data_IF_511824766328
#
_entry.id   IF_511824766328
#
_cell.length_a   1.000
_cell.length_b   1.000
_cell.length_c   1.000
_cell.angle_alpha   90.00
_cell.angle_beta   90.00
_cell.angle_gamma   90.00
#
_symmetry.space_group_name_H-M   'P 1'
#
loop_
_entity.id
_entity.type
_entity.pdbx_description
1 polymer ?
#
# COMPACT_ATOMS: atom_id res chain seq x y z
N UNK A 1 24.10 -23.90 16.03
CA UNK A 1 23.76 -23.41 15.09
C UNK A 1 22.94 -22.01 15.61
N UNK A 2 22.52 -20.88 14.61
CA UNK A 2 22.12 -19.27 14.69
C UNK A 2 20.95 -20.27 13.94
N UNK A 3 19.39 -19.83 14.62
CA UNK A 3 18.55 -20.03 13.21
C UNK A 3 18.22 -18.50 12.84
N UNK A 4 16.68 -18.79 11.98
CA UNK A 4 16.41 -17.85 11.18
C UNK A 4 16.22 -16.10 12.10
N UNK A 5 15.55 -16.50 12.92
CA UNK A 5 15.50 -15.11 13.75
C UNK A 5 16.25 -13.99 14.27
N UNK A 6 17.31 -14.69 14.75
CA UNK A 6 18.54 -14.14 15.41
C UNK A 6 19.48 -14.21 13.97
N UNK A 7 19.57 -14.39 13.11
CA UNK A 7 20.01 -13.85 11.60
C UNK A 7 19.92 -12.89 10.98
N UNK A 8 18.17 -12.44 11.07
CA UNK A 8 17.28 -11.62 10.26
C UNK A 8 17.86 -10.51 11.24
N UNK A 9 17.66 -10.71 12.95
CA UNK A 9 17.53 -9.51 13.22
C UNK A 9 19.43 -9.19 13.23
N UNK A 10 20.14 -9.70 12.65
CA UNK A 10 21.93 -9.42 12.90
C UNK A 10 21.57 -8.20 11.40
N UNK A 11 21.10 -9.11 10.47
CA UNK A 11 21.15 -8.43 9.09
C UNK A 11 20.35 -7.05 9.12
N UNK A 12 19.23 -6.61 10.08
CA UNK A 12 18.69 -5.56 10.37
C UNK A 12 19.18 -4.55 10.61
N UNK A 13 20.58 -4.95 11.90
CA UNK A 13 21.36 -4.06 12.67
C UNK A 13 22.39 -4.07 11.59
N UNK A 14 23.33 -4.41 11.17
CA UNK A 14 24.10 -4.71 10.07
C UNK A 14 23.58 -3.95 9.25
N UNK A 15 22.40 -3.77 8.51
CA UNK A 15 22.33 -2.71 7.61
C UNK A 15 21.86 -0.85 8.15
N UNK A 16 21.70 -0.97 9.29
CA UNK A 16 21.19 0.02 9.86
C UNK A 16 22.80 0.42 10.78
N UNK A 17 23.59 0.09 10.95
CA UNK A 17 24.82 0.50 11.16
C UNK A 17 25.87 0.99 10.09
N UNK A 18 25.75 0.18 8.93
CA UNK A 18 26.34 0.40 7.91
C UNK A 18 26.19 1.77 7.08
N UNK A 19 24.98 2.28 7.28
CA UNK A 19 23.96 3.31 6.60
C UNK A 19 24.62 4.63 6.97
N UNK A 20 25.98 5.10 6.12
CA UNK A 20 26.30 6.28 6.21
C UNK A 20 25.69 7.79 6.02
N UNK A 21 24.01 7.36 5.42
CA UNK A 21 23.82 8.57 5.04
C UNK A 21 23.01 9.55 6.28
N UNK A 22 23.60 10.14 6.85
CA UNK A 22 23.23 11.53 7.40
C UNK A 22 21.74 12.02 7.85
N UNK A 23 21.33 12.14 6.47
CA UNK A 23 19.93 12.27 6.02
C UNK A 23 18.83 11.23 6.95
N UNK A 24 19.09 9.69 6.59
CA UNK A 24 18.22 8.84 7.88
C UNK A 24 18.47 8.20 9.14
N UNK A 25 17.09 8.25 9.60
CA UNK A 25 17.17 8.13 11.10
C UNK A 25 16.40 6.92 11.02
N UNK A 26 16.51 5.96 12.43
CA UNK A 26 16.12 4.24 12.16
C UNK A 26 15.59 4.53 13.47
N UNK A 27 14.26 3.95 13.88
CA UNK A 27 14.09 3.53 15.15
C UNK A 27 13.16 2.31 14.72
N UNK A 28 13.75 1.25 15.88
CA UNK A 28 13.67 -0.50 15.94
C UNK A 28 12.82 -0.48 17.32
N UNK A 29 11.50 -0.85 16.82
CA UNK A 29 10.47 -1.56 17.51
C UNK A 29 10.74 -2.57 18.32
N UNK A 30 10.07 -3.57 19.24
CA UNK A 30 10.10 -4.91 19.15
C UNK A 30 8.67 -5.39 19.98
N UNK A 31 7.50 -5.87 19.63
CA UNK A 31 6.74 -6.36 20.87
C UNK A 31 6.96 -8.08 20.42
N UNK A 32 6.05 -9.00 21.46
CA UNK A 32 6.09 -10.46 21.28
C UNK A 32 4.99 -10.72 22.19
N UNK A 33 3.95 -11.44 21.32
CA UNK A 33 2.61 -12.00 21.42
C UNK A 33 2.82 -13.43 21.66
N UNK A 34 1.57 -13.89 22.36
CA UNK A 34 1.10 -14.96 22.60
C UNK A 34 -0.53 -15.23 22.20
N UNK A 35 -0.70 -16.43 21.48
CA UNK A 35 -2.34 -16.73 21.50
C UNK A 35 -2.26 -18.13 21.95
N UNK A 36 -3.33 -18.07 22.49
CA UNK A 36 -3.77 -19.75 23.40
C UNK A 36 -5.28 -19.58 23.74
N UNK A 37 -5.37 -20.48 23.15
CA UNK A 37 -7.18 -20.48 24.26
C UNK A 37 -8.01 -19.06 22.69
N UNK A 38 -7.39 -19.03 22.21
CA UNK A 38 -7.95 -17.40 21.78
C UNK A 38 -8.16 -16.06 22.38
N UNK A 39 -6.96 -16.29 23.21
CA UNK A 39 -7.07 -15.28 24.13
C UNK A 39 -5.33 -15.02 23.59
N UNK A 40 -5.29 -13.37 23.62
CA UNK A 40 -4.07 -12.48 23.11
C UNK A 40 -3.41 -12.24 24.59
N UNK A 41 -2.41 -12.40 24.66
CA UNK A 41 -1.27 -12.00 25.52
C UNK A 41 -0.28 -11.49 25.38
N UNK A 42 0.00 -10.18 26.19
CA UNK A 42 1.55 -9.46 26.04
C UNK A 42 2.87 -10.50 27.20
N UNK A 43 3.64 -10.91 26.04
CA UNK A 43 5.03 -11.79 26.57
C UNK A 43 6.11 -11.25 27.62
N UNK A 44 5.71 -9.58 26.90
CA UNK A 44 6.51 -8.76 27.75
C UNK A 44 6.05 -7.73 28.69
N UNK A 45 4.80 -7.94 28.90
CA UNK A 45 4.12 -7.48 29.95
C UNK A 45 3.36 -8.48 30.26
N UNK A 46 3.41 -9.22 31.26
CA UNK A 46 1.96 -10.83 32.06
C UNK A 46 0.84 -9.77 32.18
N UNK A 47 0.89 -8.82 32.59
CA UNK A 47 -0.49 -8.35 33.17
C UNK A 47 -1.23 -7.87 31.93
N UNK A 48 -0.95 -7.93 30.79
CA UNK A 48 -2.24 -7.26 30.05
C UNK A 48 -2.22 -8.38 28.91
N UNK A 49 -3.48 -9.11 29.55
CA UNK A 49 -4.10 -10.59 28.87
C UNK A 49 -5.40 -9.90 27.75
N UNK A 50 -5.67 -10.74 27.06
CA UNK A 50 -7.18 -11.00 26.39
C UNK A 50 -7.25 -9.80 25.61
N UNK A 51 -6.01 -9.16 24.98
CA UNK A 51 -5.56 -7.78 24.11
C UNK A 51 -6.94 -8.07 23.26
N UNK A 52 -7.22 -7.21 22.35
CA UNK A 52 -8.40 -6.42 21.26
C UNK A 52 -7.58 -6.25 19.73
N UNK A 53 -7.85 -7.20 18.78
CA UNK A 53 -7.33 -6.49 17.68
C UNK A 53 -8.23 -6.09 16.75
N UNK A 54 -7.38 -4.26 16.36
CA UNK A 54 -8.19 -3.57 15.86
C UNK A 54 -7.46 -3.41 14.50
N UNK A 55 -8.45 -2.29 13.83
CA UNK A 55 -8.17 -2.43 12.19
C UNK A 55 -7.52 -1.32 11.93
N UNK A 56 -7.17 -0.55 11.12
CA UNK A 56 -7.01 1.14 11.23
C UNK A 56 -6.81 1.47 9.97
N UNK A 57 -7.16 2.36 8.80
CA UNK A 57 -6.86 2.00 7.34
C UNK A 57 -5.13 2.86 6.72
N UNK A 58 -4.90 2.88 8.36
CA UNK A 58 -3.26 3.39 8.03
C UNK A 58 -2.41 2.23 8.16
N UNK A 59 -2.35 1.84 9.56
CA UNK A 59 -2.15 1.25 10.45
C UNK A 59 -1.98 -0.63 9.65
N UNK A 60 -3.45 -0.70 9.24
CA UNK A 60 -3.39 -2.07 9.01
C UNK A 60 -4.03 -2.85 10.39
N UNK A 61 -3.83 -4.43 10.20
CA UNK A 61 -4.30 -4.86 11.99
C UNK A 61 -2.71 -4.58 12.71
N UNK A 62 -3.96 -4.40 13.85
CA UNK A 62 -2.72 -4.20 15.18
C UNK A 62 -3.57 -4.58 16.83
N UNK A 63 -2.87 -5.25 17.40
CA UNK A 63 -3.49 -5.62 18.78
C UNK A 63 -3.49 -4.00 19.92
N UNK A 64 -4.39 -3.76 20.07
CA UNK A 64 -4.40 -2.53 20.85
C UNK A 64 -3.87 -3.03 22.22
N UNK A 65 -3.35 -2.27 23.09
CA UNK A 65 -2.68 -2.12 24.16
C UNK A 65 -1.38 -3.31 24.53
N UNK A 66 -0.52 -3.66 22.83
CA UNK A 66 0.17 -4.78 23.32
C UNK A 66 1.43 -3.43 23.07
N UNK A 67 2.42 -4.24 24.18
CA UNK A 67 3.55 -3.64 24.30
C UNK A 67 4.80 -3.44 23.31
N UNK A 68 4.81 -1.75 22.79
CA UNK A 68 6.06 -2.33 21.70
C UNK A 68 7.63 -1.42 22.39
N UNK A 69 8.64 -2.27 22.57
CA UNK A 69 9.90 -1.81 23.04
C UNK A 69 10.67 -1.29 21.89
N UNK A 70 11.17 0.06 22.55
CA UNK A 70 12.05 0.60 21.48
C UNK A 70 13.63 0.24 22.00
N UNK A 71 14.29 -0.85 20.55
CA UNK A 71 15.67 -1.30 20.83
C UNK A 71 16.47 -0.47 20.20
N UNK A 72 17.57 -0.90 20.48
CA UNK A 72 18.80 0.08 20.01
C UNK A 72 19.94 -0.82 19.92
N UNK A 73 20.03 -2.19 20.20
CA UNK A 73 20.91 -3.04 19.67
C UNK A 73 20.47 -4.41 19.32
N UNK A 74 20.79 -5.60 18.58
CA UNK A 74 20.88 -6.85 18.56
C UNK A 74 20.67 -7.54 20.11
N UNK A 75 21.29 -7.25 21.06
CA UNK A 75 21.56 -7.85 22.58
C UNK A 75 19.96 -7.41 23.42
N UNK A 76 19.53 -6.13 23.43
CA UNK A 76 18.19 -5.80 23.57
C UNK A 76 17.08 -6.84 22.80
N UNK A 77 16.61 -7.11 21.92
CA UNK A 77 16.17 -7.89 21.38
C UNK A 77 16.18 -9.15 21.85
N UNK A 78 17.66 -9.93 21.59
CA UNK A 78 17.61 -11.27 22.34
C UNK A 78 17.19 -10.79 23.91
N UNK A 79 17.66 -10.29 24.86
CA UNK A 79 16.69 -10.24 25.52
C UNK A 79 15.49 -10.28 26.12
N UNK A 80 14.56 -8.98 24.98
CA UNK A 80 12.98 -9.46 25.21
C UNK A 80 12.88 -10.70 24.79
N UNK A 81 13.00 -11.07 23.79
CA UNK A 81 12.69 -12.76 23.17
C UNK A 81 12.81 -13.14 24.34
N UNK A 82 14.28 -13.90 24.77
CA UNK A 82 14.62 -14.67 26.22
C UNK A 82 13.78 -14.26 27.29
N UNK A 83 13.17 -13.08 27.80
CA UNK A 83 11.88 -12.86 28.70
C UNK A 83 10.82 -13.40 28.20
N UNK A 84 10.51 -13.05 26.96
CA UNK A 84 9.10 -13.41 26.31
C UNK A 84 9.13 -15.10 26.80
N UNK A 85 10.25 -15.74 26.11
CA UNK A 85 10.15 -17.42 26.16
C UNK A 85 10.41 -17.86 27.61
N UNK A 86 10.86 -17.10 28.53
CA UNK A 86 10.85 -17.31 30.08
C UNK A 86 9.19 -17.49 30.43
N UNK A 87 8.30 -15.85 30.00
CA UNK A 87 7.46 -15.91 30.42
C UNK A 87 6.33 -17.24 29.85
N UNK A 88 6.50 -17.73 28.44
CA UNK A 88 5.74 -18.68 28.12
C UNK A 88 6.02 -19.84 28.65
N UNK A 89 7.36 -20.32 29.45
CA UNK A 89 7.70 -21.42 30.19
C UNK A 89 7.22 -21.35 31.25
N UNK A 90 6.80 -20.14 32.17
CA UNK A 90 6.19 -20.28 33.45
C UNK A 90 5.06 -21.01 33.31
N UNK A 91 3.95 -20.54 32.32
CA UNK A 91 2.51 -20.71 32.09
C UNK A 91 2.57 -22.33 31.57
N UNK A 92 3.65 -23.29 31.49
CA UNK A 92 3.99 -24.48 31.40
C UNK A 92 4.34 -25.61 32.74
N UNK A 93 3.96 -25.20 33.62
CA UNK A 93 4.57 -25.89 34.65
C UNK A 93 4.26 -28.01 34.16
N UNK A 94 4.61 -28.35 34.90
CA UNK A 94 5.54 -30.27 34.31
C UNK A 94 3.91 -31.04 33.99
N UNK A 95 2.50 -30.40 34.23
CA UNK A 95 1.50 -30.97 33.47
C UNK A 95 1.22 -30.61 32.21
N UNK A 96 1.61 -29.48 31.84
CA UNK A 96 1.00 -28.87 30.42
C UNK A 96 2.00 -28.78 29.66
N UNK A 97 2.26 -29.03 28.29
CA UNK A 97 3.21 -29.00 27.36
C UNK A 97 2.59 -27.18 26.55
N UNK A 98 2.34 -26.56 27.24
CA UNK A 98 1.58 -25.26 26.51
C UNK A 98 2.14 -24.54 25.28
N UNK A 99 3.59 -24.94 25.37
CA UNK A 99 4.42 -24.33 24.41
C UNK A 99 4.02 -24.96 23.00
N UNK A 100 3.70 -26.10 22.69
CA UNK A 100 3.03 -26.72 21.53
C UNK A 100 1.71 -26.17 21.23
N UNK A 101 1.12 -25.94 21.95
CA UNK A 101 -0.19 -25.44 22.22
C UNK A 101 -0.64 -24.34 21.84
N UNK A 102 0.26 -23.16 21.68
CA UNK A 102 0.06 -21.97 21.64
C UNK A 102 0.82 -21.28 20.42
N UNK A 103 -0.04 -20.41 19.89
CA UNK A 103 1.01 -19.43 18.90
C UNK A 103 2.17 -18.44 19.17
N UNK A 104 2.89 -18.29 18.82
CA UNK A 104 3.38 -16.94 19.30
C UNK A 104 4.43 -16.06 18.31
N UNK A 105 4.07 -15.09 18.17
CA UNK A 105 4.09 -13.48 17.41
C UNK A 105 5.49 -13.00 17.97
N UNK A 106 6.44 -12.90 17.13
CA UNK A 106 7.57 -11.60 17.30
C UNK A 106 7.15 -10.95 16.28
N UNK A 107 7.35 -9.69 16.79
CA UNK A 107 6.81 -8.64 15.84
C UNK A 107 7.91 -7.76 15.75
N UNK A 108 8.54 -7.33 15.14
CA UNK A 108 9.83 -6.15 14.34
C UNK A 108 9.36 -5.68 13.63
N UNK A 109 9.40 -3.77 13.94
CA UNK A 109 8.90 -2.72 13.37
C UNK A 109 9.98 -1.89 13.05
N UNK A 110 10.73 -1.21 11.53
CA UNK A 110 11.69 -0.81 11.56
C UNK A 110 11.28 0.77 10.78
N UNK A 111 11.15 1.71 11.20
CA UNK A 111 11.11 2.76 10.90
C UNK A 111 11.87 3.44 10.50
N UNK A 112 12.02 4.37 9.15
CA UNK A 112 13.07 4.95 8.68
C UNK A 112 12.39 6.33 8.15
N UNK A 113 13.28 7.46 9.00
CA UNK A 113 13.28 8.83 8.28
C UNK A 113 14.06 9.52 7.49
N UNK A 114 13.84 9.37 6.14
CA UNK A 114 14.82 10.64 5.21
C UNK A 114 14.37 11.56 5.46
N UNK A 115 14.93 12.74 5.86
CA UNK A 115 15.19 13.83 5.49
C UNK A 115 15.87 14.52 3.99
N UNK A 116 14.67 14.91 3.37
CA UNK A 116 15.23 15.39 2.66
C UNK A 116 16.08 16.50 2.56
N UNK A 117 16.69 16.85 1.54
CA UNK A 117 17.59 18.39 1.38
C UNK A 117 16.68 19.52 1.33
N UNK A 118 16.42 20.97 1.92
CA UNK A 118 15.90 21.89 0.99
C UNK A 118 16.17 22.09 -0.13
N UNK A 119 15.55 22.34 -1.11
CA UNK A 119 16.07 22.80 -2.76
C UNK A 119 16.62 24.35 -2.57
N UNK A 120 17.85 23.95 -2.63
CA UNK A 120 19.02 25.52 -2.32
C UNK A 120 18.53 26.39 -3.96
N UNK A 121 17.46 25.96 -4.66
CA UNK A 121 17.20 27.27 -5.34
C UNK A 121 15.65 27.70 -5.36
N UNK A 122 15.72 29.12 -4.47
CA UNK A 122 14.91 30.54 -5.32
C UNK A 122 13.88 30.43 -5.17
N UNK A 123 13.44 29.96 -3.65
CA UNK A 123 11.91 30.99 -3.68
C UNK A 123 12.03 31.61 -2.23
N UNK A 124 12.17 33.12 -2.22
CA UNK A 124 12.04 33.51 -0.96
C UNK A 124 10.88 34.19 -1.03
N UNK A 125 10.52 33.53 0.17
CA UNK A 125 9.20 34.31 0.53
C UNK A 125 8.31 32.96 1.43
N UNK A 126 8.45 31.50 1.39
CA UNK A 126 7.52 31.09 2.19
C UNK A 126 8.38 30.84 3.53
N UNK A 127 7.56 31.40 4.75
CA UNK A 127 8.30 31.30 5.90
C UNK A 127 8.89 29.60 6.16
N UNK A 128 9.54 29.93 7.27
CA UNK A 128 10.42 28.97 8.20
C UNK A 128 9.87 27.66 8.35
N UNK A 129 10.01 26.63 7.52
CA UNK A 129 9.12 25.46 7.69
C UNK A 129 10.37 24.81 7.40
N UNK A 130 10.37 23.33 8.34
CA UNK A 130 11.35 22.69 8.98
C UNK A 130 11.87 21.87 7.72
N UNK A 131 12.98 20.44 7.70
CA UNK A 131 13.41 19.86 7.17
C UNK A 131 12.07 18.83 6.81
N UNK A 132 12.03 18.65 5.04
CA UNK A 132 11.16 17.91 4.54
C UNK A 132 11.87 16.41 5.17
N UNK A 133 10.14 16.03 5.50
CA UNK A 133 10.55 14.23 6.07
C UNK A 133 9.88 13.37 4.95
N UNK A 134 10.40 12.17 4.67
CA UNK A 134 9.51 10.93 4.47
C UNK A 134 9.56 9.53 5.09
N UNK A 135 8.57 9.37 5.74
CA UNK A 135 8.38 8.22 6.51
C UNK A 135 8.37 6.72 5.89
N UNK A 136 8.77 5.55 6.38
CA UNK A 136 8.90 4.16 5.63
C UNK A 136 8.54 3.46 6.77
N UNK A 137 8.03 2.50 6.85
CA UNK A 137 7.43 1.35 7.84
C UNK A 137 7.81 0.14 7.65
N UNK A 138 8.69 -0.58 7.88
CA UNK A 138 9.02 -1.76 7.66
C UNK A 138 8.14 -3.08 9.18
N UNK A 139 7.66 -4.13 8.83
CA UNK A 139 6.96 -4.83 9.74
C UNK A 139 7.58 -6.53 9.31
N UNK A 140 8.17 -6.78 10.25
CA UNK A 140 8.22 -8.42 10.09
C UNK A 140 8.12 -9.23 11.42
N UNK A 141 6.67 -9.96 10.98
CA UNK A 141 6.79 -10.55 12.05
C UNK A 141 6.96 -12.11 11.86
N UNK A 142 7.66 -12.79 12.69
CA UNK A 142 8.48 -14.25 12.99
C UNK A 142 7.14 -15.30 13.54
N UNK A 143 6.50 -15.61 13.21
CA UNK A 143 5.65 -16.27 13.30
C UNK A 143 5.81 -18.05 13.62
N UNK A 144 5.65 -18.35 15.31
CA UNK A 144 5.94 -19.79 15.66
C UNK A 144 4.78 -20.03 15.87
N UNK A 145 3.74 -21.46 15.00
CA UNK A 145 2.34 -21.85 15.13
C UNK A 145 2.60 -22.90 16.14
N UNK A 146 1.70 -23.11 16.57
CA UNK A 146 1.19 -24.52 17.00
C UNK A 146 0.98 -25.56 16.93
N UNK A 147 1.56 -27.10 17.46
CA UNK A 147 1.10 -28.00 16.52
C UNK A 147 0.21 -28.46 15.68
N UNK A 148 0.53 -28.90 14.29
CA UNK A 148 -0.28 -29.22 13.61
C UNK A 148 -1.24 -30.61 13.58
N UNK A 149 -0.84 -31.46 14.47
CA UNK A 149 -1.40 -32.79 14.61
C UNK A 149 -2.58 -33.00 15.45
N UNK A 150 -3.55 -33.65 15.17
CA UNK A 150 -4.72 -33.83 15.39
C UNK A 150 -4.80 -34.68 16.64
N UNK A 151 -6.08 -33.82 16.67
CA UNK A 151 -6.60 -34.01 18.63
C UNK A 151 -6.78 -35.51 18.85
N UNK A 152 -7.25 -36.41 17.58
CA UNK A 152 -7.53 -37.83 18.05
C UNK A 152 -6.33 -38.77 18.37
N UNK A 153 -5.12 -38.30 17.75
CA UNK A 153 -3.98 -38.94 17.98
C UNK A 153 -3.47 -38.85 19.61
N UNK A 154 -3.69 -37.71 20.62
CA UNK A 154 -3.34 -37.38 21.35
C UNK A 154 -4.27 -37.82 22.99
N UNK A 155 -4.81 -38.55 23.11
CA UNK A 155 -5.52 -39.44 23.43
C UNK A 155 -6.35 -38.29 24.68
N UNK A 156 -6.44 -37.00 24.73
CA UNK A 156 -6.73 -36.34 25.40
C UNK A 156 -8.09 -36.18 26.02
N UNK A 157 -8.93 -36.20 27.13
CA UNK A 157 -10.10 -36.20 27.95
C UNK A 157 -10.79 -35.02 28.64
N UNK A 158 -11.69 -34.61 28.79
CA UNK A 158 -12.25 -33.68 29.47
C UNK A 158 -11.51 -32.26 28.58
N UNK A 159 -11.17 -31.41 30.00
CA UNK A 159 -10.74 -30.23 29.71
C UNK A 159 -9.90 -30.13 29.05
N UNK A 160 -8.85 -31.00 28.67
CA UNK A 160 -8.00 -31.37 27.91
C UNK A 160 -8.43 -31.38 26.09
N UNK A 161 -9.35 -32.17 26.38
CA UNK A 161 -10.35 -32.00 24.81
C UNK A 161 -10.90 -30.77 24.76
N UNK A 162 -11.19 -30.19 25.13
CA UNK A 162 -11.94 -28.54 25.12
C UNK A 162 -10.46 -27.22 24.60
N UNK A 163 -9.69 -28.01 25.34
CA UNK A 163 -8.25 -27.13 24.86
C UNK A 163 -7.77 -27.47 23.26
N UNK A 164 -7.69 -28.63 23.01
CA UNK A 164 -7.22 -29.19 21.89
C UNK A 164 -7.86 -28.75 20.49
N UNK A 165 -9.51 -28.77 20.88
CA UNK A 165 -10.44 -28.32 19.93
C UNK A 165 -10.37 -26.69 19.92
N UNK A 166 -10.14 -25.96 20.75
CA UNK A 166 -9.59 -24.53 20.08
C UNK A 166 -8.04 -24.15 19.81
N UNK A 167 -7.67 -24.90 20.04
CA UNK A 167 -5.95 -25.03 19.15
C UNK A 167 -6.04 -25.46 17.88
N UNK A 168 -7.14 -26.38 17.57
CA UNK A 168 -7.22 -26.74 16.30
C UNK A 168 -8.40 -26.00 15.60
N UNK A 169 -8.97 -25.32 16.57
CA UNK A 169 -9.53 -24.03 15.81
C UNK A 169 -8.93 -22.80 15.23
N UNK A 170 -7.84 -22.79 15.49
CA UNK A 170 -7.04 -21.48 14.75
C UNK A 170 -6.85 -21.85 13.45
N UNK A 171 -6.16 -23.28 13.53
CA UNK A 171 -5.23 -23.94 12.32
C UNK A 171 -6.59 -24.27 11.43
N UNK A 172 -7.85 -25.04 11.78
CA UNK A 172 -8.84 -25.14 10.97
C UNK A 172 -9.14 -23.88 10.01
N UNK A 173 -9.34 -22.53 10.94
CA UNK A 173 -9.71 -21.11 10.79
C UNK A 173 -8.52 -20.58 9.85
N UNK A 174 -6.78 -20.96 9.62
CA UNK A 174 -6.11 -21.06 8.91
C UNK A 174 -6.06 -21.89 7.68
N UNK A 175 -6.54 -22.93 7.69
CA UNK A 175 -6.40 -23.78 6.37
C UNK A 175 -8.33 -23.16 5.85
N UNK A 176 -9.03 -23.00 6.34
CA UNK A 176 -10.17 -22.06 5.92
C UNK A 176 -9.91 -20.73 4.90
N UNK A 177 -9.17 -20.11 5.35
CA UNK A 177 -8.79 -19.02 5.11
C UNK A 177 -7.94 -18.89 3.40
N UNK A 178 -7.00 -19.77 3.71
CA UNK A 178 -5.70 -20.68 2.31
C UNK A 178 -6.98 -20.91 1.52
N UNK A 179 -7.67 -22.10 1.64
CA UNK A 179 -8.83 -22.99 0.99
C UNK A 179 -9.48 -21.59 0.11
N UNK A 180 -10.22 -20.68 0.82
CA UNK A 180 -10.88 -19.81 0.39
C UNK A 180 -10.09 -18.39 -0.68
N UNK A 181 -8.60 -18.27 -0.54
CA UNK A 181 -7.92 -17.31 -1.47
C UNK A 181 -7.28 -17.96 -2.62
N UNK A 182 -7.24 -19.35 -2.38
CA UNK A 182 -7.01 -20.42 -3.51
C UNK A 182 -7.75 -20.90 -4.36
N UNK A 183 -9.45 -20.28 -3.96
CA UNK A 183 -10.51 -20.72 -4.69
C UNK A 183 -10.73 -20.23 -6.38
N UNK A 184 -10.76 -20.74 -7.17
CA UNK A 184 -10.63 -20.23 -8.59
C UNK A 184 -11.62 -19.82 -9.02
N UNK A 185 -12.59 -19.90 -8.17
CA UNK A 185 -14.22 -18.91 -8.67
C UNK A 185 -14.63 -17.96 -7.72
N UNK A 186 -13.28 -17.34 -6.81
CA UNK A 186 -13.21 -16.76 -6.32
C UNK A 186 -14.41 -16.12 -5.35
N UNK A 187 -13.74 -16.13 -4.05
CA UNK A 187 -14.89 -16.40 -3.05
C UNK A 187 -14.64 -14.45 -2.56
N UNK A 188 -15.89 -14.10 -2.34
CA UNK A 188 -16.35 -12.69 -2.31
C UNK A 188 -15.47 -12.61 -0.54
N UNK A 189 -16.17 -13.24 0.63
CA UNK A 189 -15.24 -13.35 1.84
C UNK A 189 -14.68 -14.28 2.17
N UNK A 190 -13.49 -13.73 2.73
CA UNK A 190 -12.17 -14.42 3.17
C UNK A 190 -12.42 -14.37 5.09
N UNK A 191 -12.81 -16.17 5.47
CA UNK A 191 -13.00 -15.81 6.73
C UNK A 191 -12.06 -15.93 7.89
N UNK A 192 -11.34 -14.40 7.72
CA UNK A 192 -10.09 -14.30 8.63
C UNK A 192 -10.71 -13.92 10.19
N UNK A 193 -11.85 -13.78 10.08
CA UNK A 193 -12.73 -13.29 11.19
C UNK A 193 -13.17 -14.66 12.27
N UNK A 194 -12.92 -16.10 11.86
CA UNK A 194 -13.14 -17.41 13.02
C UNK A 194 -12.02 -17.81 13.78
N UNK A 195 -10.75 -16.63 13.44
CA UNK A 195 -10.02 -16.91 14.50
C UNK A 195 -8.83 -16.08 15.12
N UNK A 196 -8.59 -15.57 15.98
CA UNK A 196 -7.30 -14.68 16.09
C UNK A 196 -6.45 -14.72 15.43
N UNK A 197 -5.74 -15.80 15.41
CA UNK A 197 -4.18 -15.91 14.37
C UNK A 197 -4.71 -15.26 13.22
N UNK A 198 -5.37 -16.03 12.39
CA UNK A 198 -5.89 -15.80 11.04
C UNK A 198 -6.23 -14.08 11.07
N UNK A 199 -7.09 -13.04 12.04
CA UNK A 199 -7.15 -11.50 11.92
C UNK A 199 -5.69 -11.17 12.02
N UNK A 200 -5.12 -11.71 12.97
CA UNK A 200 -3.34 -11.07 13.32
C UNK A 200 -2.71 -11.43 11.98
N UNK A 201 -2.89 -12.52 10.90
CA UNK A 201 -2.32 -13.08 9.81
C UNK A 201 -3.08 -12.60 8.54
N UNK A 202 -3.91 -11.77 8.65
CA UNK A 202 -4.36 -11.23 7.29
C UNK A 202 -3.88 -10.42 6.69
N UNK A 203 -3.16 -9.32 7.28
CA UNK A 203 -1.85 -8.79 5.80
C UNK A 203 -0.93 -9.63 5.43
N UNK A 204 -1.01 -10.60 6.16
CA UNK A 204 0.16 -11.94 5.91
C UNK A 204 -0.46 -13.00 4.35
N UNK A 205 -1.29 -13.15 4.72
CA UNK A 205 -2.43 -14.06 3.76
C UNK A 205 -3.41 -13.45 2.80
N UNK A 206 -2.45 -12.68 1.45
CA UNK A 206 -3.70 -12.13 0.59
C UNK A 206 -3.76 -11.15 0.58
N UNK A 207 -3.08 -10.20 1.46
CA UNK A 207 -2.52 -8.38 2.18
C UNK A 207 -1.32 -8.09 1.64
N UNK A 208 -0.93 -7.48 2.28
CA UNK A 208 0.25 -6.21 2.07
C UNK A 208 1.40 -6.56 2.64
N UNK A 209 2.15 -7.68 2.59
CA UNK A 209 2.80 -8.38 3.16
C UNK A 209 3.88 -9.15 1.93
N UNK A 210 4.92 -9.47 2.16
CA UNK A 210 6.09 -10.38 1.40
C UNK A 210 6.19 -11.57 2.83
N UNK A 211 5.10 -12.62 2.32
CA UNK A 211 4.86 -14.16 2.95
C UNK A 211 5.88 -14.93 2.49
N UNK A 212 6.73 -15.69 3.99
CA UNK A 212 7.49 -17.03 3.74
C UNK A 212 6.48 -18.01 4.44
N UNK A 213 6.38 -18.85 3.83
CA UNK A 213 5.49 -20.08 5.26
C UNK A 213 6.89 -21.16 4.83
N UNK A 214 7.17 -21.88 6.72
CA UNK A 214 8.21 -23.18 6.25
C UNK A 214 6.82 -24.47 6.69
N UNK A 215 7.73 -25.40 6.19
CA UNK A 215 6.74 -26.54 6.38
C UNK A 215 7.76 -27.50 7.16
N UNK A 216 7.55 -27.44 8.53
CA UNK A 216 8.87 -28.46 9.05
C UNK A 216 7.84 -29.65 8.74
N UNK A 217 8.69 -30.89 8.58
CA UNK A 217 8.33 -32.03 8.64
C UNK A 217 9.14 -32.83 9.11
N UNK A 218 8.72 -34.43 9.43
CA UNK A 218 9.29 -35.50 9.72
C UNK A 218 9.35 -36.20 9.06
N UNK A 219 11.20 -36.95 9.14
CA UNK A 219 11.13 -38.29 8.39
C UNK A 219 11.05 -39.61 8.29
N UNK A 220 10.37 -39.80 9.87
CA UNK A 220 9.99 -40.82 10.53
C UNK A 220 8.74 -41.31 10.02
N UNK A 221 8.88 -42.78 9.82
CA UNK A 221 7.24 -43.20 9.03
C UNK A 221 6.23 -43.00 10.08
N UNK A 222 6.35 -43.20 11.20
CA UNK A 222 5.01 -42.82 12.03
C UNK A 222 4.88 -41.56 12.47
N UNK A 223 5.68 -40.85 11.22
CA UNK A 223 4.98 -39.07 11.19
C UNK A 223 4.63 -39.29 9.89
N UNK A 224 4.37 -40.33 8.79
CA UNK A 224 4.12 -40.26 7.34
C UNK A 224 2.90 -39.44 7.38
N UNK A 225 1.46 -39.80 7.99
CA UNK A 225 0.39 -39.00 7.90
C UNK A 225 0.38 -37.43 8.25
N UNK A 226 0.92 -36.89 9.13
CA UNK A 226 1.15 -35.72 9.62
C UNK A 226 2.26 -35.15 8.60
N UNK A 227 3.03 -35.26 8.16
CA UNK A 227 3.84 -35.08 7.27
C UNK A 227 3.40 -34.51 5.93
N UNK A 228 2.98 -35.77 5.55
CA UNK A 228 1.48 -35.64 4.19
C UNK A 228 0.81 -34.11 4.06
N UNK A 229 0.06 -34.31 5.30
CA UNK A 229 -1.19 -33.46 5.44
C UNK A 229 -0.34 -31.51 5.67
N UNK A 230 1.09 -31.45 6.54
CA UNK A 230 1.97 -30.48 6.54
C UNK A 230 1.98 -29.92 4.84
N UNK A 231 2.64 -30.97 4.01
CA UNK A 231 2.58 -31.08 2.47
C UNK A 231 1.69 -30.40 1.70
N UNK A 232 0.52 -31.29 1.97
CA UNK A 232 -0.99 -30.99 0.88
C UNK A 232 -1.34 -29.38 1.84
N UNK A 233 -0.96 -28.99 3.05
CA UNK A 233 -1.24 -27.66 3.58
C UNK A 233 -0.74 -26.54 2.92
N UNK A 234 1.06 -26.59 2.51
CA UNK A 234 1.37 -25.65 2.20
C UNK A 234 1.95 -25.41 0.36
N UNK A 235 1.38 -26.91 -0.07
CA UNK A 235 0.88 -26.81 -1.77
C UNK A 235 -0.09 -26.07 -1.62
N UNK A 236 -1.23 -26.11 -0.76
CA UNK A 236 -2.32 -25.20 -1.01
C UNK A 236 -1.93 -23.65 -0.54
N UNK A 237 -0.95 -23.57 0.29
CA UNK A 237 -0.97 -22.46 0.66
C UNK A 237 0.50 -21.33 -0.32
N UNK A 238 1.10 -21.95 -1.37
CA UNK A 238 1.84 -21.41 -2.48
C UNK A 238 1.27 -21.06 -3.31
N UNK A 239 -0.35 -21.38 -3.66
CA UNK A 239 -0.95 -20.51 -4.68
C UNK A 239 -1.89 -19.38 -4.37
N UNK A 240 -1.62 -18.54 -2.79
CA UNK A 240 -2.11 -17.34 -2.24
C UNK A 240 -1.26 -16.64 -2.61
N UNK A 241 -1.72 -15.11 -3.36
CA UNK A 241 -0.86 -13.98 -3.84
C UNK A 241 -1.58 -12.82 -3.32
N UNK A 242 -0.16 -12.39 -2.64
CA UNK A 242 -0.33 -11.13 -1.97
C UNK A 242 -0.37 -9.95 -2.75
N UNK A 243 -0.68 -9.02 -2.01
CA UNK A 243 -0.12 -7.49 -3.40
C UNK A 243 0.60 -6.50 -2.57
N UNK A 244 1.97 -7.18 -1.93
CA UNK A 244 2.80 -5.93 -0.88
C UNK A 244 3.12 -4.82 -1.82
N UNK A 245 3.28 -3.68 -0.99
CA UNK A 245 3.42 -2.53 -1.25
C UNK A 245 4.41 -1.75 -0.43
N UNK A 246 4.99 -0.73 -0.73
CA UNK A 246 6.22 -0.14 0.47
C UNK A 246 5.13 0.99 1.13
N UNK A 247 4.99 0.07 2.23
CA UNK A 247 4.47 1.61 3.39
C UNK A 247 5.31 2.37 3.68
N UNK A 248 4.87 3.73 3.09
CA UNK A 248 5.87 4.92 2.84
C UNK A 248 4.31 6.02 2.90
N UNK A 249 4.62 6.82 4.55
CA UNK A 249 3.91 7.85 5.01
C UNK A 249 4.60 9.26 4.12
N UNK A 250 4.57 9.29 2.98
CA UNK A 250 5.17 10.76 2.68
C UNK A 250 3.71 11.77 2.97
N UNK A 251 4.53 12.95 3.68
CA UNK A 251 3.93 14.13 4.53
C UNK A 251 3.47 14.87 2.92
N UNK A 252 1.94 15.06 3.15
CA UNK A 252 1.11 16.11 1.51
C UNK A 252 1.83 16.53 1.24
N UNK A 253 2.60 17.47 1.69
CA UNK A 253 3.13 18.58 1.26
C UNK A 253 4.38 18.03 -0.02
N UNK A 254 5.50 17.33 0.76
CA UNK A 254 6.52 16.20 -0.28
C UNK A 254 5.86 15.51 -0.96
N UNK A 255 4.72 14.90 -0.78
CA UNK A 255 4.15 14.11 -1.97
C UNK A 255 3.70 15.10 -3.15
N UNK A 256 3.13 16.28 -2.80
CA UNK A 256 3.08 17.24 -3.74
C UNK A 256 4.21 17.93 -4.26
N UNK A 257 5.42 18.17 -3.48
CA UNK A 257 6.67 18.28 -4.09
C UNK A 257 7.35 17.14 -5.53
N UNK A 258 7.37 15.14 -5.09
CA UNK A 258 7.65 14.64 -6.00
C UNK A 258 6.66 14.23 -7.27
N UNK A 259 5.48 14.94 -6.60
CA UNK A 259 4.44 14.89 -7.62
C UNK A 259 4.64 15.93 -8.78
N UNK A 260 5.10 17.27 -8.25
CA UNK A 260 5.64 18.38 -8.98
C UNK A 260 7.18 18.18 -9.93
N UNK A 261 7.50 17.25 -9.13
CA UNK A 261 8.81 17.02 -9.94
C UNK A 261 8.55 16.14 -11.02
N UNK A 262 7.86 14.81 -10.66
CA UNK A 262 7.47 13.88 -11.56
C UNK A 262 6.70 14.82 -12.77
N UNK A 263 5.89 15.38 -12.69
CA UNK A 263 5.24 16.24 -13.33
C UNK A 263 5.83 17.33 -14.31
N UNK A 264 7.15 17.47 -13.54
CA UNK A 264 8.42 18.53 -14.69
C UNK A 264 8.99 17.45 -15.32
N UNK A 265 9.58 16.26 -15.09
CA UNK A 265 10.30 15.78 -15.43
C UNK A 265 9.07 14.59 -16.67
N UNK A 266 8.17 14.42 -16.58
CA UNK A 266 7.12 13.98 -17.70
C UNK A 266 6.71 14.71 -18.44
N UNK A 267 6.22 16.61 -17.88
CA UNK A 267 6.48 17.44 -18.78
C UNK A 267 8.10 17.47 -19.76
N UNK A 268 8.95 17.41 -19.65
CA UNK A 268 10.14 17.55 -19.98
C UNK A 268 10.58 16.12 -21.26
N UNK A 269 9.89 14.83 -21.04
CA UNK A 269 9.70 13.77 -21.08
C UNK A 269 8.82 14.22 -22.40
N UNK A 270 7.05 14.72 -21.98
CA UNK A 270 6.42 15.03 -23.11
C UNK A 270 6.87 16.28 -24.55
N UNK A 271 7.69 17.08 -23.73
CA UNK A 271 8.14 18.30 -24.38
C UNK A 271 8.87 17.60 -25.51
N UNK A 272 10.12 16.71 -24.98
CA UNK A 272 10.90 15.79 -25.93
C UNK A 272 10.43 14.82 -27.27
N UNK A 273 8.87 14.46 -26.35
CA UNK A 273 8.12 13.38 -27.50
C UNK A 273 6.86 14.06 -28.22
N UNK A 274 6.67 15.69 -27.85
CA UNK A 274 5.86 16.29 -28.58
C UNK A 274 6.58 17.01 -29.61
N UNK A 275 8.05 16.84 -30.08
CA UNK A 275 8.73 17.14 -30.89
C UNK A 275 8.39 16.45 -32.17
N UNK A 276 7.53 14.99 -32.16
CA UNK A 276 7.61 13.99 -33.28
C UNK A 276 6.04 14.18 -33.41
N UNK A 277 4.77 14.22 -33.21
CA UNK A 277 3.77 14.56 -33.71
C UNK A 277 2.39 15.89 -32.91
N UNK A 278 2.56 16.71 -33.29
CA UNK A 278 0.90 16.96 -33.21
C UNK A 278 0.78 18.56 -32.25
N UNK A 279 0.88 19.59 -33.77
CA UNK A 279 -0.21 20.95 -33.51
C UNK A 279 0.12 21.95 -32.43
N UNK A 280 1.07 22.34 -32.03
CA UNK A 280 1.06 23.36 -31.51
C UNK A 280 0.54 24.64 -31.35
N UNK A 281 -0.89 24.94 -32.07
CA UNK A 281 -1.42 26.05 -31.56
C UNK A 281 -2.95 25.20 -30.43
N UNK A 282 -3.14 23.89 -30.76
CA UNK A 282 -4.06 23.40 -29.34
C UNK A 282 -3.57 23.36 -28.03
N UNK A 283 -1.91 23.00 -28.23
CA UNK A 283 -1.85 22.88 -26.76
C UNK A 283 -1.38 24.24 -26.10
N UNK A 284 -1.33 25.43 -26.96
CA UNK A 284 -0.95 26.74 -26.24
C UNK A 284 -2.43 27.02 -25.45
N UNK A 285 -3.56 26.85 -26.03
CA UNK A 285 -4.74 27.15 -25.81
C UNK A 285 -5.28 26.34 -24.18
N UNK A 286 -4.73 25.06 -24.43
CA UNK A 286 -5.14 24.17 -23.00
C UNK A 286 -4.36 24.57 -22.14
N UNK A 287 -2.37 25.01 -22.49
CA UNK A 287 -2.05 24.93 -21.32
C UNK A 287 -2.02 26.58 -20.79
N UNK A 288 -2.73 27.93 -21.35
CA UNK A 288 -3.60 29.25 -21.21
C UNK A 288 -5.05 29.30 -20.19
N UNK A 289 -5.50 28.18 -20.97
CA UNK A 289 -6.76 27.88 -19.75
C UNK A 289 -6.59 26.87 -18.44
N UNK A 290 -5.52 26.24 -18.48
CA UNK A 290 -4.69 25.44 -17.03
C UNK A 290 -4.28 26.43 -16.09
N UNK A 291 -3.66 27.51 -16.70
CA UNK A 291 -2.87 28.78 -15.90
C UNK A 291 -3.89 29.36 -15.25
N UNK A 292 -4.81 29.69 -15.66
CA UNK A 292 -5.77 30.51 -15.41
C UNK A 292 -6.73 29.65 -14.55
N UNK A 293 -6.99 28.48 -14.36
CA UNK A 293 -7.83 27.75 -13.12
C UNK A 293 -6.38 27.19 -12.42
N UNK A 294 -5.12 27.03 -12.03
CA UNK A 294 -4.38 27.19 -11.28
C UNK A 294 -4.16 28.35 -10.62
N UNK A 295 -4.53 29.27 -10.91
CA UNK A 295 -4.30 30.59 -10.33
C UNK A 295 -5.65 31.34 -9.91
N UNK A 296 -6.88 30.82 -10.02
CA UNK A 296 -8.07 30.87 -9.83
C UNK A 296 -8.08 29.99 -8.63
N UNK A 297 -7.90 28.71 -8.26
CA UNK A 297 -7.50 27.78 -7.59
C UNK A 297 -6.90 28.19 -6.05
N UNK A 298 -5.57 29.20 -6.50
CA UNK A 298 -4.68 29.34 -5.51
C UNK A 298 -5.10 30.41 -4.73
N UNK A 299 -6.06 31.67 -5.39
CA UNK A 299 -6.63 32.68 -4.70
C UNK A 299 -7.71 32.14 -3.64
N UNK A 300 -8.62 31.47 -4.40
CA UNK A 300 -9.66 30.58 -3.21
C UNK A 300 -9.19 29.96 -2.36
N UNK A 301 -8.19 29.61 -2.21
CA UNK A 301 -7.33 28.57 -1.23
C UNK A 301 -7.06 29.85 -0.35
N UNK A 302 -6.31 30.55 -0.64
CA UNK A 302 -5.61 31.47 -0.08
C UNK A 302 -6.98 32.60 0.93
N UNK A 303 -7.63 32.42 0.09
CA UNK A 303 -9.11 33.50 0.73
C UNK A 303 -9.79 32.57 2.15
N UNK A 304 -9.93 31.55 1.45
CA UNK A 304 -10.34 30.27 2.68
C UNK A 304 -9.40 30.19 3.84
N UNK A 305 -7.69 29.97 3.97
CA UNK A 305 -7.16 29.97 4.91
C UNK A 305 -7.13 31.68 5.58
N UNK A 306 -7.32 32.04 5.18
CA UNK A 306 -7.61 34.16 5.67
C UNK A 306 -8.86 33.89 6.79
N UNK A 307 -9.89 33.53 5.85
CA UNK A 307 -10.96 33.62 6.96
C UNK A 307 -11.48 32.53 7.90
N UNK A 308 -10.33 31.28 8.08
CA UNK A 308 -10.25 30.58 8.96
C UNK A 308 -9.43 30.74 10.03
N UNK A 309 -7.96 31.43 9.79
CA UNK A 309 -7.24 32.16 11.11
C UNK A 309 -8.26 33.10 11.77
N UNK A 310 -9.19 33.79 10.81
CA UNK A 310 -10.06 34.88 11.57
C UNK A 310 -10.95 34.07 12.38
N UNK A 311 -11.61 33.52 12.11
CA UNK A 311 -12.65 32.93 12.88
C UNK A 311 -12.01 31.97 13.53
N UNK A 312 -10.86 32.00 13.98
CA UNK A 312 -10.30 30.97 15.25
C UNK A 312 -9.62 31.99 15.98
N UNK A 313 -9.63 32.99 15.47
CA UNK A 313 -9.11 34.74 16.84
C UNK A 313 -10.45 35.09 17.22
N UNK A 314 -11.48 34.81 16.70
CA UNK A 314 -12.51 35.23 17.20
C UNK A 314 -13.09 34.61 18.11
N UNK A 315 -13.53 33.19 18.02
CA UNK A 315 -13.38 32.15 18.98
C UNK A 315 -12.68 32.21 20.30
N UNK A 316 -11.34 32.82 19.79
CA UNK A 316 -10.44 32.87 21.06
C UNK A 316 -10.68 33.48 22.14
N UNK A 317 -11.12 35.05 21.57
CA UNK A 317 -11.66 36.39 22.02
C UNK A 317 -13.35 35.67 23.07
N UNK A 318 -13.91 35.11 22.01
CA UNK A 318 -15.18 34.86 22.55
C UNK A 318 -15.02 33.78 23.84
N UNK A 319 -13.91 33.13 24.18
CA UNK A 319 -14.02 32.32 25.22
C UNK A 319 -13.59 33.44 26.19
N UNK A 320 -12.31 34.33 26.24
CA UNK A 320 -11.81 34.75 27.23
C UNK A 320 -13.17 35.79 28.01
N UNK A 321 -13.45 36.35 26.97
CA UNK A 321 -14.72 37.05 27.37
C UNK A 321 -16.10 36.50 28.28
N UNK A 322 -16.28 35.51 27.90
CA UNK A 322 -17.29 34.31 28.68
C UNK A 322 -16.63 33.91 30.12
N UNK A 323 -15.16 33.40 30.01
CA UNK A 323 -14.67 33.22 31.52
C UNK A 323 -14.47 34.45 32.40
N UNK A 324 -14.33 35.66 31.73
CA UNK A 324 -14.41 36.98 32.76
C UNK A 324 -15.82 37.06 32.79
N UNK A 325 -16.86 37.24 32.05
CA UNK A 325 -18.17 37.56 32.84
C UNK A 325 -18.63 36.30 33.65
N UNK A 326 -18.54 35.09 33.51
CA UNK A 326 -18.36 34.05 34.93
C UNK A 326 -17.54 34.36 35.86
N UNK A 327 -16.66 34.67 35.73
CA UNK A 327 -16.09 35.14 37.06
C UNK A 327 -16.47 36.38 37.59
N UNK A 328 -17.22 37.33 37.08
CA UNK A 328 -17.47 38.98 37.72
C UNK A 328 -19.02 38.53 38.23
N UNK A 329 -19.32 37.67 38.04
CA UNK A 329 -20.79 36.85 38.36
C UNK A 329 -20.73 35.96 40.02
N UNK A 330 -19.63 35.46 39.77
CA UNK A 330 -19.00 34.59 41.36
C UNK A 330 -18.68 35.49 42.31
N UNK A 331 -17.90 36.79 41.95
CA UNK A 331 -18.09 37.79 43.17
C UNK A 331 -18.62 38.29 43.42
N UNK A 332 -20.36 38.17 42.70
CA UNK A 332 -21.34 39.23 43.23
C UNK A 332 -22.33 38.55 43.93
N UNK A 333 -21.88 37.22 44.57
CA UNK A 333 -22.46 36.11 45.46
C UNK A 333 -22.35 35.80 46.98
N UNK A 334 -20.92 36.55 47.00
CA UNK A 334 -20.62 36.13 48.55
C UNK A 334 -19.79 37.25 49.12
N UNK A 335 -20.58 38.50 49.89
CA UNK A 335 -19.57 39.16 50.92
C UNK A 335 -20.76 40.61 51.19
N UNK A 336 -21.49 40.05 51.63
CA UNK A 336 -22.83 40.85 52.81
C UNK A 336 -21.93 42.13 53.09
N UNK A 337 -22.31 42.99 52.75
CA UNK A 337 -22.86 44.40 53.50
C UNK A 337 -23.50 45.86 52.84
N UNK A 338 -24.87 46.18 52.96
CA UNK A 338 -25.90 46.69 52.39
C UNK A 338 -25.20 48.10 51.88
N UNK A 339 -25.32 47.99 50.52
CA UNK A 339 -25.12 49.84 50.00
C UNK A 339 -26.43 49.75 48.78
N UNK A 340 -27.61 50.19 49.85
CA UNK A 340 -28.55 50.84 48.84
C UNK A 340 -29.24 50.45 48.17
N UNK A 341 -30.47 49.57 48.24
CA UNK A 341 -31.81 49.52 48.04
C UNK A 341 -32.86 50.55 47.28
N UNK A 342 -31.97 51.66 46.77
CA UNK A 342 -33.01 52.73 45.66
C UNK A 342 -34.00 51.98 44.46
N UNK A 343 -35.03 52.48 44.62
CA UNK A 343 -36.41 51.75 43.46
C UNK A 343 -34.79 52.16 41.85
N UNK A 344 -34.81 53.33 42.10
CA UNK A 344 -34.05 54.02 40.75
C UNK A 344 -33.05 53.52 40.43
N UNK A 345 -31.96 52.69 41.46
CA UNK A 345 -30.57 52.03 41.24
C UNK A 345 -30.63 50.86 40.29
N UNK A 346 -31.99 50.16 41.55
CA UNK A 346 -32.16 48.73 40.75
C UNK A 346 -32.99 48.72 39.01
N UNK A 347 -33.60 49.97 39.14
CA UNK A 347 -34.29 50.30 37.58
C UNK A 347 -33.25 50.70 36.64
N UNK A 348 -32.07 51.50 37.13
CA UNK A 348 -30.84 52.02 36.36
C UNK A 348 -30.35 50.48 36.12
N UNK A 349 -29.94 49.71 36.99
CA UNK A 349 -29.50 48.30 36.46
C UNK A 349 -29.91 47.78 35.99
N UNK A 350 -31.54 47.32 35.75
CA UNK A 350 -32.12 46.71 34.98
C UNK A 350 -32.35 47.26 33.85
N UNK A 351 -32.57 48.75 33.56
CA UNK A 351 -32.01 49.10 31.70
C UNK A 351 -30.75 48.78 31.56
N UNK A 352 -29.94 48.83 32.35
CA UNK A 352 -28.57 48.46 31.55
C UNK A 352 -28.33 47.02 31.14
N UNK A 353 -28.89 46.44 31.74
CA UNK A 353 -28.99 45.04 31.60
C UNK A 353 -29.69 44.32 30.62
N UNK A 354 -30.68 45.51 30.31
CA UNK A 354 -31.62 45.59 28.80
C UNK A 354 -30.98 45.85 27.86
N UNK A 355 -30.04 46.66 27.90
CA UNK A 355 -29.15 47.38 27.22
C UNK A 355 -28.53 46.43 25.90
N UNK A 356 -27.95 45.58 27.41
CA UNK A 356 -26.63 44.69 27.21
C UNK A 356 -27.17 43.93 26.64
N UNK A 357 -28.19 42.96 27.04
CA UNK A 357 -29.34 42.10 25.98
C UNK A 357 -30.04 42.09 25.21
N UNK A 358 -30.03 43.11 24.78
CA UNK A 358 -30.50 43.94 23.45
C UNK A 358 -29.46 44.26 22.49
N UNK A 359 -28.31 44.60 22.85
CA UNK A 359 -26.98 44.19 22.31
C UNK A 359 -26.43 43.14 22.12
N UNK A 360 -26.51 42.12 22.54
CA UNK A 360 -26.11 40.50 22.68
C UNK A 360 -26.96 40.07 21.65
N UNK A 361 -28.56 39.85 22.13
CA UNK A 361 -29.11 39.66 21.12
C UNK A 361 -29.26 40.51 19.51
N UNK A 362 -28.48 41.28 19.16
CA UNK A 362 -28.55 41.76 17.54
C UNK A 362 -27.50 41.22 17.23
N UNK A 363 -26.23 40.98 17.97
CA UNK A 363 -24.93 40.53 17.87
C UNK A 363 -25.15 39.07 17.84
N UNK A 364 -26.02 38.10 18.00
CA UNK A 364 -26.18 37.20 17.88
C UNK A 364 -27.15 37.14 16.68
N UNK A 365 -27.83 37.97 16.39
CA UNK A 365 -28.39 37.73 14.71
C UNK A 365 -27.39 38.25 13.84
N UNK A 366 -26.51 39.05 13.55
CA UNK A 366 -25.51 38.81 13.02
C UNK A 366 -24.45 38.06 12.59
N UNK A 367 -23.97 37.57 13.68
CA UNK A 367 -23.66 36.60 13.55
C UNK A 367 -23.96 35.02 12.89
N UNK A 368 -25.55 35.05 13.18
CA UNK A 368 -26.03 33.48 12.71
C UNK A 368 -26.53 34.26 10.84
N UNK A 369 -26.61 35.05 10.76
CA UNK A 369 -26.22 35.87 9.27
C UNK A 369 -24.98 35.11 8.62
N UNK A 370 -24.14 35.70 9.57
CA UNK A 370 -22.94 35.41 8.94
C UNK A 370 -22.57 34.13 8.40
N UNK A 371 -22.88 33.35 9.41
CA UNK A 371 -22.92 31.72 9.67
C UNK A 371 -23.64 31.26 8.40
N UNK A 372 -24.69 31.58 8.06
CA UNK A 372 -25.79 30.99 6.77
C UNK A 372 -24.82 31.52 5.47
N UNK A 373 -24.43 32.69 5.06
CA UNK A 373 -23.45 32.85 4.48
C UNK A 373 -22.24 31.90 4.13
N UNK A 374 -21.69 31.69 4.99
CA UNK A 374 -20.66 30.74 4.98
C UNK A 374 -20.99 29.08 4.29
N UNK A 375 -21.95 29.06 5.32
CA UNK A 375 -23.02 27.32 4.81
C UNK A 375 -23.24 27.51 3.58
N UNK A 376 -23.67 28.55 3.05
CA UNK A 376 -23.93 29.15 1.42
C UNK A 376 -23.02 29.00 0.54
N UNK A 377 -21.42 29.55 0.88
CA UNK A 377 -20.31 29.38 0.11
C UNK A 377 -19.83 28.26 0.19
N UNK A 378 -19.68 27.41 1.24
CA UNK A 378 -19.14 25.71 1.63
C UNK A 378 -20.23 24.59 0.68
N UNK A 379 -21.82 25.22 0.77
CA UNK A 379 -22.18 24.64 -0.50
C UNK A 379 -21.95 24.66 -2.20
N UNK A 380 -21.22 25.92 -2.14
CA UNK A 380 -20.79 26.14 -3.72
C UNK A 380 -19.42 25.69 -3.78
N UNK A 381 -18.91 25.49 -3.13
CA UNK A 381 -17.44 25.20 -3.18
C UNK A 381 -17.30 23.56 -3.30
N UNK A 382 -18.51 22.63 -2.99
CA UNK A 382 -18.67 21.47 -2.58
C UNK A 382 -19.50 20.61 -4.10
N UNK A 383 -20.09 21.99 -4.63
CA UNK A 383 -20.68 22.16 -5.82
C UNK A 383 -19.01 21.94 -7.09
N UNK A 384 -18.37 23.00 -7.36
CA UNK A 384 -17.40 23.27 -8.10
C UNK A 384 -16.59 21.97 -7.74
N UNK A 385 -16.38 21.39 -6.67
CA UNK A 385 -15.15 20.13 -6.10
C UNK A 385 -16.13 19.03 -7.30
N UNK A 386 -17.27 18.11 -6.94
CA UNK A 386 -17.76 17.73 -7.81
C UNK A 386 -17.91 17.69 -9.17
N UNK A 387 -17.99 18.99 -9.77
CA UNK A 387 -17.84 19.03 -11.14
C UNK A 387 -16.27 18.80 -11.57
N UNK A 388 -15.26 19.08 -10.53
CA UNK A 388 -13.73 18.96 -11.01
C UNK A 388 -13.31 17.09 -11.00
N UNK A 389 -13.95 16.57 -10.11
CA UNK A 389 -14.20 14.86 -9.58
C UNK A 389 -15.07 14.30 -10.89
N UNK A 390 -15.78 15.26 -11.54
CA UNK A 390 -16.48 14.58 -12.58
C UNK A 390 -14.99 14.98 -14.02
N UNK A 391 -14.88 15.94 -14.38
CA UNK A 391 -13.69 16.30 -15.25
C UNK A 391 -12.36 15.21 -15.34
N UNK A 392 -12.19 14.92 -13.86
CA UNK A 392 -10.81 13.61 -13.24
C UNK A 392 -11.25 12.59 -14.17
N UNK A 393 -12.21 12.02 -14.07
CA UNK A 393 -12.88 10.71 -13.86
C UNK A 393 -13.01 10.63 -16.04
N UNK A 394 -13.30 11.26 -16.47
CA UNK A 394 -13.38 11.50 -17.71
C UNK A 394 -11.79 11.50 -18.58
N UNK A 395 -11.18 12.53 -17.64
CA UNK A 395 -9.84 12.30 -18.35
C UNK A 395 -9.20 11.15 -17.79
N UNK A 396 -8.95 10.62 -17.00
CA UNK A 396 -9.00 9.13 -16.59
C UNK A 396 -9.08 7.80 -17.61
N UNK A 397 -10.90 8.03 -18.04
CA UNK A 397 -11.02 7.06 -18.97
C UNK A 397 -10.48 7.63 -20.36
N UNK A 398 -9.93 8.73 -21.13
CA UNK A 398 -9.39 9.03 -22.03
C UNK A 398 -8.34 9.03 -22.28
N UNK A 399 -7.71 9.14 -20.94
CA UNK A 399 -5.90 8.11 -20.88
C UNK A 399 -6.18 7.00 -21.26
N UNK A 400 -7.45 6.03 -20.42
CA UNK A 400 -7.18 4.70 -20.45
C UNK A 400 -7.56 4.33 -21.95
N UNK A 401 -8.49 4.60 -22.93
CA UNK A 401 -8.77 5.14 -24.13
C UNK A 401 -7.16 4.72 -25.27
N UNK A 402 -6.50 6.17 -24.65
CA UNK A 402 -5.34 6.51 -25.76
C UNK A 402 -4.33 4.76 -25.41
N UNK A 403 -3.91 5.03 -24.12
CA UNK A 403 -3.29 3.70 -23.87
C UNK A 403 -3.75 2.52 -24.69
N UNK A 404 -4.99 2.12 -24.59
CA UNK A 404 -5.93 0.69 -25.44
C UNK A 404 -5.37 1.17 -26.84
N UNK A 405 -5.38 2.16 -27.53
CA UNK A 405 -5.33 2.64 -29.26
C UNK A 405 -4.00 2.15 -29.37
N UNK A 406 -2.65 2.79 -28.49
CA UNK A 406 -1.40 2.53 -28.49
C UNK A 406 -0.96 1.21 -28.21
N UNK A 407 -1.31 -0.12 -27.54
CA UNK A 407 -1.38 -1.23 -27.32
C UNK A 407 -1.57 -2.19 -29.01
N UNK A 408 -2.84 -1.33 -29.38
CA UNK A 408 -3.49 -1.73 -30.93
C UNK A 408 -2.37 -1.48 -31.99
N UNK A 409 -1.96 -0.70 -31.83
CA UNK A 409 -1.05 -0.09 -32.71
C UNK A 409 0.45 -0.49 -32.42
N UNK A 410 0.82 -0.85 -31.18
CA UNK A 410 1.73 -2.09 -31.20
C UNK A 410 1.79 -3.29 -31.39
N UNK A 411 0.46 -3.82 -31.39
CA UNK A 411 0.48 -5.28 -32.08
C UNK A 411 -0.13 -5.24 -33.70
N UNK A 412 -0.28 -4.34 -33.79
CA UNK A 412 -0.60 -4.20 -35.52
C UNK A 412 1.09 -3.48 -35.97
N UNK A 413 2.14 -3.11 -35.45
CA UNK A 413 3.07 -2.86 -36.06
C UNK A 413 3.95 -4.28 -35.72
N UNK A 414 3.84 -4.70 -34.98
CA UNK A 414 4.35 -6.69 -34.29
C UNK A 414 4.22 -7.45 -35.61
N UNK A 415 2.13 -7.50 -36.23
CA UNK A 415 1.79 -8.40 -37.38
C UNK A 415 2.27 -8.00 -38.56
N UNK A 416 2.79 -6.38 -38.89
CA UNK A 416 3.22 -6.46 -39.98
C UNK A 416 4.99 -6.67 -40.04
N UNK A 417 5.28 -6.62 -39.16
CA UNK A 417 7.10 -6.93 -39.02
C UNK A 417 7.45 -8.45 -39.30
N UNK A 418 6.17 -9.74 -38.53
CA UNK A 418 5.97 -10.53 -38.91
C UNK A 418 5.59 -11.07 -40.29
N UNK A 419 4.61 -10.07 -41.01
CA UNK A 419 4.38 -10.37 -42.73
C UNK A 419 6.17 -10.22 -42.96
N UNK A 420 6.20 -9.03 -43.16
CA UNK A 420 7.56 -8.72 -43.55
C UNK A 420 8.13 -10.02 -43.56
N UNK A 421 8.70 -10.70 -42.69
CA UNK A 421 9.67 -11.47 -42.13
C UNK A 421 9.66 -12.66 -43.21
N UNK A 422 7.89 -13.26 -43.51
CA UNK A 422 7.75 -14.20 -44.04
C UNK A 422 8.07 -14.04 -45.39
N UNK A 423 7.64 -12.71 -45.95
CA UNK A 423 7.52 -12.44 -46.95
C UNK A 423 9.36 -12.81 -47.72
N UNK A 424 10.20 -12.40 -46.85
CA UNK A 424 11.40 -12.33 -47.06
C UNK A 424 11.77 -14.02 -47.14
N UNK A 425 11.51 -14.70 -46.18
CA UNK A 425 11.65 -15.89 -46.43
C UNK A 425 11.35 -16.96 -47.82
N UNK A 426 10.00 -16.61 -47.96
CA UNK A 426 9.11 -17.03 -49.79
C UNK A 426 10.14 -16.33 -50.48
N UNK A 427 10.50 -15.01 -50.69
CA UNK A 427 11.46 -14.74 -51.56
C UNK A 427 13.02 -15.98 -52.08
N UNK A 428 13.51 -15.68 -50.95
CA UNK A 428 14.70 -16.33 -50.42
C UNK A 428 14.55 -17.77 -50.81
N UNK A 429 13.42 -18.60 -50.80
CA UNK A 429 13.10 -20.08 -50.95
C UNK A 429 12.66 -20.35 -52.64
N UNK A 430 12.02 -19.03 -53.24
CA UNK A 430 11.96 -18.80 -54.63
C UNK A 430 12.88 -18.69 -55.98
N UNK A 431 13.98 -17.81 -55.11
CA UNK A 431 15.49 -18.02 -55.42
C UNK A 431 16.22 -19.06 -55.71
N UNK A 432 16.22 -19.86 -54.47
CA UNK A 432 17.05 -21.18 -54.34
C UNK A 432 16.31 -21.94 -55.32
N UNK A 433 14.75 -22.08 -55.96
CA UNK A 433 14.02 -22.86 -56.66
C UNK A 433 14.52 -22.35 -58.37
N UNK A 434 14.43 -20.82 -58.12
CA UNK A 434 15.22 -20.42 -59.76
C UNK A 434 16.75 -20.53 -59.86
N UNK A 435 17.60 -21.08 -58.71
CA UNK A 435 18.75 -21.42 -59.24
C UNK A 435 18.83 -23.00 -59.39
N UNK A 436 18.02 -23.56 -58.70
CA UNK A 436 18.04 -25.27 -59.01
C UNK A 436 17.39 -25.25 -60.44
N UNK A 437 16.77 -24.70 -60.55
CA UNK A 437 15.57 -25.04 -62.27
C UNK A 437 17.09 -24.44 -63.37
N UNK A 438 17.49 -22.77 -63.23
CA UNK A 438 18.80 -22.88 -64.20
C UNK A 438 20.27 -23.62 -64.54
N UNK A 439 20.16 -24.60 -63.06
CA UNK A 439 20.93 -25.50 -62.83
C UNK A 439 20.90 -26.90 -63.72
N UNK A 440 19.53 -27.51 -63.28
CA UNK A 440 18.92 -28.64 -63.83
C UNK A 440 18.60 -28.16 -65.84
N UNK A 441 18.34 -26.96 -66.10
CA UNK A 441 18.85 -26.55 -67.29
C UNK A 441 20.06 -26.84 -67.81
N UNK A 442 21.24 -26.18 -67.41
CA UNK A 442 22.15 -26.44 -68.01
C UNK A 442 22.40 -27.52 -68.03
N UNK A 443 22.71 -28.60 -67.10
CA UNK A 443 22.98 -29.83 -67.20
C UNK A 443 22.40 -31.21 -68.02
N UNK A 444 20.76 -30.38 -68.59
CA UNK A 444 20.16 -30.90 -70.05
C UNK A 444 20.73 -30.78 -71.15
N UNK A 445 21.29 -29.39 -71.00
CA UNK A 445 21.94 -29.03 -72.23
C UNK A 445 23.31 -29.30 -72.66
N UNK A 446 23.86 -29.87 -71.52
CA UNK A 446 25.34 -30.63 -71.32
C UNK A 446 25.13 -32.27 -71.34
N UNK A 447 23.87 -32.87 -71.35
CA UNK A 447 23.49 -34.46 -71.46
C UNK A 447 22.98 -34.00 -72.81
N UNK A 448 22.59 -33.22 -73.43
CA UNK A 448 21.96 -33.31 -74.77
C UNK A 448 22.44 -33.29 -75.46
N UNK A 449 24.61 -32.58 -75.44
CA UNK A 449 25.60 -32.22 -76.38
C UNK A 449 26.90 -33.98 -75.84
N UNK A 450 26.63 -34.10 -74.97
CA UNK A 450 27.03 -35.32 -74.65
C UNK A 450 26.69 -36.89 -74.99
N UNK A 451 25.66 -37.15 -75.38
CA UNK A 451 25.15 -38.45 -75.78
C UNK A 451 25.62 -39.09 -76.39
N UNK A 452 26.74 -40.44 -76.64
CA UNK A 452 27.00 -40.94 -77.63
C UNK A 452 26.08 -41.50 -78.79
N UNK A 453 24.90 -41.44 -78.26
CA UNK A 453 23.29 -41.60 -79.38
C UNK A 453 23.26 -40.87 -80.45
N UNK A 454 23.86 -39.48 -80.00
CA UNK A 454 23.52 -38.25 -81.06
C UNK A 454 24.63 -38.62 -81.86
N UNK A 455 25.87 -38.81 -81.63
CA UNK A 455 27.08 -38.77 -82.37
C UNK A 455 27.17 -40.23 -83.46
N UNK A 456 26.65 -41.27 -83.20
CA UNK A 456 25.83 -42.28 -83.58
C UNK A 456 25.12 -41.81 -84.57
N UNK A 457 23.81 -41.74 -84.40
CA UNK A 457 22.71 -40.60 -85.07
C UNK A 457 23.19 -40.22 -86.16
N UNK A 458 24.07 -39.23 -86.26
CA UNK A 458 24.38 -38.53 -87.17
C UNK A 458 25.24 -39.18 -87.73
N UNK A 459 26.29 -39.95 -87.70
CA UNK A 459 26.50 -41.36 -88.32
C UNK A 459 26.19 -41.86 -89.21
N UNK A 460 24.49 -42.30 -88.58
CA UNK A 460 24.07 -42.70 -89.46
C UNK A 460 23.19 -41.90 -90.62
N UNK A 461 22.31 -40.86 -89.98
CA UNK A 461 21.74 -39.86 -91.05
C UNK A 461 22.42 -39.06 -91.93
N UNK A 462 23.82 -38.82 -91.97
CA UNK A 462 24.95 -38.40 -92.84
C UNK A 462 25.03 -39.36 -94.28
N UNK A 463 24.52 -40.08 -94.37
CA UNK A 463 23.96 -41.34 -95.58
C UNK A 463 22.63 -41.24 -96.33
N UNK A 464 21.84 -40.53 -95.85
CA UNK A 464 20.20 -40.08 -96.01
C UNK A 464 20.06 -38.76 -97.35
N UNK A 465 21.54 -38.23 -97.31
CA UNK A 465 21.06 -37.16 -97.70
C UNK A 465 21.77 -36.57 -99.45
N UNK A 466 21.92 -37.32 -100.26
CA UNK A 466 22.67 -37.65 -101.33
C UNK A 466 22.25 -39.13 -102.68
N UNK A 467 21.11 -38.64 -102.44
CA UNK A 467 19.98 -38.93 -104.00
C UNK A 467 18.71 -38.71 -104.09
N UNK A 468 18.28 -37.35 -105.05
CA UNK A 468 17.02 -36.80 -104.45
C UNK A 468 17.15 -35.52 -104.74
#
# INVERSE_FOLDING_TARGET
>A
TRGIIPRAIDDIFDYIENDTSASRKYLVRAAYLQIYNEVISDLLKPERTNLTIREEKRRGIFVEGLSEWVVRSTAEIYGLMQRGAAQRAVGSTKLNELSSRSHAVFIIIAENVTVLPKDSEGRAGARDQGPHQSFKVGKLNLVDLAGSERVRLTGATGRRLEESKKINQSLSALGNVIAALTDQRGRQHIPYRDSKLTRILEDSLGGNCKTTMMAMISPALESFAESLSTLKFVNRAKNIKNNAHVNEDVDQKTLLLKYEHELRRLRQELDQRSKTLVDKRRLLEVEEQKRRAEEDKLAAITELQHKSVEFMREKAEKRKLEERINSLQSQLLVGGHKVEETPAFRAMLQQEHRRIRTEYERRLRDMEKERQAVEEDKAQVDRYKQVLLKQRDIMIALTARLNERDEQIIALQEELEAYDTHQRVLEDALDAKTAELIALRKAAMEHATSTPLNKALQSALGLWGSTG
#
